data_IF_804382021469
#
_entry.id   IF_804382021469
#
_cell.length_a   1.000
_cell.length_b   1.000
_cell.length_c   1.000
_cell.angle_alpha   90.00
_cell.angle_beta   90.00
_cell.angle_gamma   90.00
#
_symmetry.space_group_name_H-M   'P 1'
#
loop_
_entity.id
_entity.type
_entity.pdbx_description
1 polymer ?
#
# COMPACT_ATOMS: atom_id res chain seq x y z
N UNK A 1 7.63 -4.91 10.20
CA UNK A 1 5.99 -4.27 9.88
C UNK A 1 5.41 -4.38 8.69
N UNK A 2 4.67 -4.63 8.30
CA UNK A 2 3.82 -4.99 6.92
C UNK A 2 2.44 -3.99 6.82
N UNK A 3 3.10 -3.18 5.75
CA UNK A 3 1.79 -2.48 5.27
C UNK A 3 0.94 -3.05 4.16
N UNK A 4 -0.56 -3.16 4.39
CA UNK A 4 -1.34 -3.60 2.94
C UNK A 4 -2.01 -2.18 2.66
N UNK A 5 -2.31 -2.01 1.58
CA UNK A 5 -2.65 -0.88 0.98
C UNK A 5 -3.67 -1.38 -0.16
N UNK A 6 -4.46 -0.27 0.06
CA UNK A 6 -6.00 -1.33 -0.35
C UNK A 6 -6.58 -2.14 0.24
N UNK A 7 -6.19 -2.26 1.37
CA UNK A 7 -6.89 -3.66 2.36
C UNK A 7 -8.13 -4.00 1.87
N UNK A 8 -8.96 -3.58 1.33
CA UNK A 8 -10.33 -3.54 0.94
C UNK A 8 -10.76 -4.68 2.47
N UNK A 9 -11.32 -5.54 2.77
CA UNK A 9 -11.59 -6.47 3.83
C UNK A 9 -11.00 -7.64 4.08
N UNK A 10 -9.49 -7.43 3.49
CA UNK A 10 -7.96 -8.56 4.04
C UNK A 10 -7.88 -8.29 5.57
N UNK A 11 -7.24 -9.22 5.97
CA UNK A 11 -6.77 -9.10 7.34
C UNK A 11 -5.43 -9.27 7.36
N UNK A 12 -4.67 -9.26 5.92
CA UNK A 12 -3.41 -9.09 5.85
C UNK A 12 -2.31 -7.81 6.14
N UNK A 13 -1.11 -8.37 6.77
CA UNK A 13 -0.10 -6.80 7.04
C UNK A 13 -0.60 -6.34 8.42
N UNK A 14 0.33 -5.78 9.69
CA UNK A 14 -0.24 -5.44 10.53
C UNK A 14 -0.45 -4.16 10.65
N UNK A 15 -0.16 -3.24 9.56
CA UNK A 15 -1.31 -2.26 9.39
C UNK A 15 -1.55 -2.02 7.67
N UNK A 16 -3.45 -1.82 8.09
CA UNK A 16 -3.96 -2.21 6.98
C UNK A 16 -5.04 -0.40 6.33
N UNK A 17 -4.19 -0.18 5.27
CA UNK A 17 -4.80 0.93 4.78
C UNK A 17 -5.66 0.99 3.91
N UNK A 18 -6.53 1.65 3.71
CA UNK A 18 -7.68 2.06 2.31
C UNK A 18 -8.43 3.28 2.49
N UNK A 19 -8.48 3.86 1.09
CA UNK A 19 -9.12 4.94 0.89
C UNK A 19 -10.45 4.78 1.57
N UNK A 20 -11.37 3.77 2.03
CA UNK A 20 -12.45 3.61 2.82
C UNK A 20 -12.33 2.71 3.98
N UNK A 21 -12.66 3.12 5.15
CA UNK A 21 -13.38 2.53 6.20
C UNK A 21 -14.02 0.67 5.58
N UNK A 22 -13.14 -0.26 6.24
CA UNK A 22 -13.81 -1.43 6.35
C UNK A 22 -13.82 -1.73 7.49
N UNK A 23 -14.14 -3.04 7.91
CA UNK A 23 -14.09 -3.92 9.27
C UNK A 23 -12.51 -4.45 9.63
N UNK A 24 -11.97 -4.26 8.13
CA UNK A 24 -10.23 -4.69 8.37
C UNK A 24 -9.48 -3.57 8.58
N UNK A 25 -9.58 -2.24 7.77
CA UNK A 25 -8.78 -0.92 8.18
C UNK A 25 -8.54 -1.17 9.22
N UNK A 26 -7.04 -0.46 9.52
CA UNK A 26 -7.08 0.42 10.90
C UNK A 26 -6.21 1.86 10.39
N UNK A 27 -5.81 2.24 8.81
CA UNK A 27 -5.65 3.44 8.46
C UNK A 27 -6.68 3.77 7.46
N UNK A 28 -7.24 5.27 7.31
CA UNK A 28 -7.51 5.59 6.25
C UNK A 28 -6.83 6.65 5.82
N UNK A 29 -6.17 6.50 4.19
CA UNK A 29 -5.64 7.26 3.33
C UNK A 29 -5.57 6.80 1.69
N UNK A 30 -5.70 7.73 1.40
CA UNK A 30 -5.93 7.36 -0.51
C UNK A 30 -4.45 7.47 -0.83
N UNK A 31 -3.93 6.27 -1.49
CA UNK A 31 -3.15 5.79 -2.22
C UNK A 31 -2.29 7.04 -3.64
N UNK A 32 -3.29 7.42 -3.85
CA UNK A 32 -2.91 8.60 -5.30
C UNK A 32 -2.08 9.92 -4.33
N UNK A 33 -2.27 9.60 -3.12
CA UNK A 33 -1.70 11.20 -2.40
C UNK A 33 -0.35 10.31 -1.66
N UNK A 34 1.04 11.50 -1.01
CA UNK A 34 1.91 10.96 -0.04
C UNK A 34 1.21 10.21 1.23
N UNK A 35 1.78 8.75 1.42
CA UNK A 35 0.97 8.31 2.66
C UNK A 35 1.43 8.85 3.65
N UNK A 36 1.16 8.74 4.85
CA UNK A 36 0.81 8.80 6.44
C UNK A 36 2.24 8.35 7.14
N UNK A 37 3.13 7.98 6.29
CA UNK A 37 4.05 7.01 7.15
C UNK A 37 5.73 7.86 6.70
N UNK A 38 5.99 7.77 7.79
CA UNK A 38 8.05 8.20 7.60
C UNK A 38 8.52 7.29 6.69
N UNK A 39 9.64 7.41 6.18
CA UNK A 39 10.51 6.85 5.35
C UNK A 39 11.25 5.78 6.08
N UNK A 40 11.50 4.89 5.31
CA UNK A 40 11.96 3.59 5.68
C UNK A 40 11.32 2.86 6.63
N UNK A 41 10.26 2.72 7.41
CA UNK A 41 9.79 1.84 8.39
C UNK A 41 9.02 0.96 8.04
N UNK A 42 8.35 -0.03 6.74
CA UNK A 42 7.82 -0.67 6.51
C UNK A 42 9.38 -2.10 6.15
N UNK A 43 8.68 -3.52 6.71
CA UNK A 43 9.93 -4.94 5.97
C UNK A 43 9.30 -4.82 4.77
N UNK A 44 7.83 -4.70 4.75
CA UNK A 44 7.25 -5.18 3.51
C UNK A 44 6.02 -4.51 2.90
N UNK A 45 5.76 -4.12 1.65
CA UNK A 45 4.42 -3.62 1.22
C UNK A 45 3.79 -4.43 0.31
N UNK A 46 2.34 -4.89 0.70
CA UNK A 46 2.00 -5.27 0.00
C UNK A 46 0.51 -4.54 -0.45
N UNK A 47 -0.05 -5.30 -1.33
CA UNK A 47 -1.08 -4.14 -2.62
C UNK A 47 -2.03 -5.50 -3.48
N UNK A 48 -2.66 -5.43 -3.32
CA UNK A 48 -3.72 -6.32 -4.63
C UNK A 48 -5.01 -5.72 -4.99
N UNK A 49 -4.96 -5.58 -6.73
CA UNK A 49 -6.10 -5.12 -6.90
C UNK A 49 -6.43 -3.92 -6.93
N UNK A 50 -5.43 -3.41 -6.89
CA UNK A 50 -5.59 -1.21 -6.35
C UNK A 50 -4.69 -0.64 -7.83
N UNK A 51 -3.71 -1.80 -8.18
CA UNK A 51 -2.44 -0.73 -8.78
C UNK A 51 -3.64 -0.35 -10.23
N UNK A 52 -3.96 -1.27 -10.53
CA UNK A 52 -4.78 -0.40 -12.09
C UNK A 52 -5.94 0.45 -11.65
N UNK A 53 -6.56 0.75 -10.17
CA UNK A 53 -7.25 1.66 -9.85
C UNK A 53 -6.49 2.92 -9.68
N UNK A 54 -5.57 3.36 -9.81
CA UNK A 54 -4.50 4.40 -9.70
C UNK A 54 -4.09 5.41 -10.60
N UNK A 55 -4.14 6.78 -10.50
CA UNK A 55 -4.95 7.78 -10.60
C UNK A 55 -2.68 8.18 -11.56
N UNK A 56 -2.00 7.71 -10.53
CA UNK A 56 -0.61 7.80 -11.13
C UNK A 56 0.14 6.69 -10.14
N UNK A 57 0.52 5.52 -10.41
CA UNK A 57 1.14 3.95 -10.42
C UNK A 57 2.71 4.49 -10.27
N UNK A 58 3.32 5.52 -10.68
CA UNK A 58 4.78 6.09 -10.65
C UNK A 58 4.75 6.48 -9.54
N UNK A 59 4.03 7.36 -8.95
CA UNK A 59 3.88 8.49 -7.97
C UNK A 59 3.57 7.47 -6.78
N UNK A 60 2.73 6.45 -6.90
CA UNK A 60 2.61 5.02 -5.94
C UNK A 60 3.98 4.56 -5.74
N UNK A 61 4.47 3.86 -6.24
CA UNK A 61 5.84 3.43 -6.33
C UNK A 61 6.81 3.76 -5.67
N UNK A 62 6.68 5.10 -6.14
CA UNK A 62 8.20 5.93 -5.32
C UNK A 62 7.82 5.81 -3.77
N UNK A 63 6.17 6.24 -3.49
CA UNK A 63 5.65 5.94 -2.00
C UNK A 63 6.27 4.98 -1.33
N UNK A 64 5.88 4.13 -2.24
CA UNK A 64 6.39 2.70 -1.77
C UNK A 64 7.66 2.57 -1.53
N UNK A 65 8.37 2.93 -2.26
CA UNK A 65 9.82 2.69 -2.36
C UNK A 65 10.36 3.67 -1.15
N UNK A 66 9.96 4.70 -0.64
CA UNK A 66 10.14 5.66 0.28
C UNK A 66 10.04 5.11 1.75
N UNK A 67 8.61 4.35 1.83
CA UNK A 67 8.45 3.86 2.86
C UNK A 67 9.08 2.44 4.02
N UNK A 68 9.26 1.69 2.20
CA UNK A 68 10.06 0.51 2.38
C UNK A 68 11.67 1.02 3.23
N UNK A 69 11.79 -0.17 4.50
CA UNK A 69 13.37 0.01 4.65
C UNK A 69 14.24 -0.39 3.48
N UNK A 70 15.26 -0.40 3.72
CA UNK A 70 16.53 -0.97 2.71
C UNK A 70 16.50 -2.12 2.64
N UNK A 71 16.46 -2.81 1.68
CA UNK A 71 16.20 -4.85 1.30
C UNK A 71 14.66 -4.46 1.60
N UNK A 72 14.30 -3.75 2.22
CA UNK A 72 12.32 -4.25 2.01
C UNK A 72 11.94 -5.08 0.79
N UNK A 73 10.45 -5.41 1.28
CA UNK A 73 10.19 -6.28 -0.09
C UNK A 73 8.53 -5.37 -0.59
N UNK A 74 8.57 -4.98 -2.00
CA UNK A 74 6.87 -4.60 -2.65
C UNK A 74 6.53 -5.84 -2.97
N UNK A 75 5.41 -6.81 -2.93
CA UNK A 75 4.18 -7.07 -3.09
C UNK A 75 3.17 -6.76 -3.53
N UNK A 76 3.24 -6.14 -5.25
CA UNK A 76 1.86 -5.99 -6.17
C UNK A 76 1.32 -7.32 -7.41
N UNK A 77 0.00 -7.30 -6.94
CA UNK A 77 -0.71 -8.16 -7.26
C UNK A 77 -1.87 -7.28 -7.80
N UNK A 78 -1.97 -7.18 -9.90
CA UNK A 78 -2.47 -6.49 -10.38
C UNK A 78 -3.52 -7.81 -11.19
N UNK A 79 -4.87 -7.50 -11.67
CA UNK A 79 -5.29 -7.89 -12.59
C UNK A 79 -4.57 -6.95 -13.94
N UNK A 80 -3.95 -7.62 -14.73
CA UNK A 80 -3.75 -7.40 -16.30
C UNK A 80 -2.56 -5.97 -15.69
N UNK A 81 -1.22 -6.26 -15.94
CA UNK A 81 -0.49 -5.16 -16.45
C UNK A 81 -0.44 -5.10 -17.78
N UNK A 82 -1.23 -3.84 -18.04
CA UNK A 82 -0.99 -3.52 -19.48
C UNK A 82 -0.02 -2.51 -20.14
#
# INVERSE_FOLDING_TARGET
>A
MILNIGCGNENYGDIRADISRTNSTNIICDADTPLPFKDEVFDEVYSRYLFEHLKNPHSFLREVKRILKHGGKAILITDNAS
#
